data_IF_856725350244
#
_entry.id   IF_856725350244
#
_cell.length_a   1.000
_cell.length_b   1.000
_cell.length_c   1.000
_cell.angle_alpha   90.00
_cell.angle_beta   90.00
_cell.angle_gamma   90.00
#
_symmetry.space_group_name_H-M   'P 1'
#
loop_
_entity.id
_entity.type
_entity.pdbx_description
1 polymer ?
#
# COMPACT_ATOMS: atom_id res chain seq x y z
N UNK A 1 -5.27 -1.31 12.94
CA UNK A 1 -4.31 -0.47 12.59
C UNK A 1 -4.79 0.76 13.62
N UNK A 2 -4.10 1.54 14.10
CA UNK A 2 -3.98 3.04 14.39
C UNK A 2 -3.44 4.14 12.77
N UNK A 3 -4.64 5.13 12.60
CA UNK A 3 -4.53 5.71 11.63
C UNK A 3 -3.19 6.80 12.15
N UNK A 4 -2.36 6.63 13.29
CA UNK A 4 -0.96 6.77 13.47
C UNK A 4 -0.15 6.41 13.22
N UNK A 5 -0.14 4.60 13.77
CA UNK A 5 0.39 3.93 13.48
C UNK A 5 1.09 4.01 11.63
N UNK A 6 -0.61 3.70 10.79
CA UNK A 6 -0.22 3.80 9.13
C UNK A 6 0.40 4.65 8.74
N UNK A 7 0.20 6.31 9.48
CA UNK A 7 1.05 7.44 8.96
C UNK A 7 2.39 7.47 9.46
N UNK A 8 2.68 6.64 10.48
CA UNK A 8 4.36 6.41 10.62
C UNK A 8 4.98 5.45 10.12
N UNK A 9 3.92 4.10 9.74
CA UNK A 9 5.13 3.34 8.73
C UNK A 9 4.98 3.78 7.53
N UNK A 10 3.46 4.27 6.53
CA UNK A 10 4.25 5.10 5.61
C UNK A 10 5.54 6.00 5.35
N UNK A 11 5.68 7.43 6.74
CA UNK A 11 6.64 7.99 6.19
C UNK A 11 7.79 7.40 6.31
N UNK A 12 8.32 6.07 7.11
CA UNK A 12 9.43 5.28 6.91
C UNK A 12 9.31 4.26 5.87
N UNK A 13 8.69 4.15 5.00
CA UNK A 13 8.41 3.25 3.59
C UNK A 13 8.93 3.28 2.88
N UNK A 14 9.84 2.64 2.36
CA UNK A 14 10.97 2.70 0.87
C UNK A 14 11.00 1.26 0.11
N UNK A 15 10.63 1.34 -1.35
CA UNK A 15 10.36 0.43 -1.94
C UNK A 15 11.33 1.26 -3.69
N UNK A 16 11.57 -0.51 -4.42
CA UNK A 16 12.28 -0.26 -5.44
C UNK A 16 11.20 -1.00 -6.38
N UNK A 17 11.21 -1.03 -7.60
CA UNK A 17 10.90 -1.62 -8.76
C UNK A 17 11.44 -1.07 -9.76
N UNK A 18 11.40 -2.39 -10.78
CA UNK A 18 11.76 -2.28 -12.09
C UNK A 18 10.76 -2.95 -13.13
N UNK A 19 10.78 -2.48 -14.20
CA UNK A 19 9.92 -3.46 -15.16
C UNK A 19 11.04 -4.03 -16.06
N UNK A 20 10.47 -4.89 -16.76
CA UNK A 20 10.87 -5.74 -18.12
C UNK A 20 11.70 -5.37 -18.81
N UNK A 21 11.38 -3.72 -18.97
CA UNK A 21 12.73 -2.75 -19.84
C UNK A 21 13.50 -2.12 -18.88
N UNK A 22 14.05 -2.42 -17.99
CA UNK A 22 15.03 -2.26 -17.01
C UNK A 22 14.69 -0.46 -16.63
N UNK A 23 13.19 0.12 -16.46
CA UNK A 23 13.02 1.06 -15.81
C UNK A 23 12.93 1.20 -14.83
N UNK A 24 14.01 1.81 -14.08
CA UNK A 24 13.39 1.83 -11.84
C UNK A 24 12.49 2.82 -11.60
N UNK A 25 12.04 2.44 -10.80
CA UNK A 25 10.86 3.75 -9.66
C UNK A 25 11.51 3.38 -8.37
N UNK A 26 12.28 4.18 -7.73
CA UNK A 26 12.70 3.67 -6.28
C UNK A 26 11.55 5.31 -5.28
N UNK A 27 11.08 5.18 -4.26
CA UNK A 27 10.07 5.66 -3.91
C UNK A 27 10.30 5.62 -2.26
N UNK A 28 9.84 7.06 -1.31
CA UNK A 28 9.54 6.57 -0.22
C UNK A 28 8.07 6.97 0.27
N UNK A 29 8.11 7.25 1.39
CA UNK A 29 6.83 7.67 2.07
C UNK A 29 5.61 6.79 1.55
N UNK A 30 4.71 7.23 1.89
CA UNK A 30 3.13 7.56 1.22
C UNK A 30 2.84 6.92 -0.63
N UNK A 31 4.04 7.37 -1.39
CA UNK A 31 4.18 6.95 -2.76
C UNK A 31 4.87 5.54 -2.68
N UNK A 32 6.01 5.00 -1.73
CA UNK A 32 6.59 3.65 -1.78
C UNK A 32 5.03 2.50 -1.35
N UNK A 33 4.21 2.82 -0.05
CA UNK A 33 3.19 2.28 0.39
C UNK A 33 2.21 1.91 -0.82
N UNK A 34 1.67 3.45 -1.47
CA UNK A 34 0.61 3.00 -2.83
C UNK A 34 0.86 2.11 -3.58
N UNK A 35 2.41 2.12 -4.33
CA UNK A 35 2.74 1.29 -5.38
C UNK A 35 2.81 -0.22 -4.63
N UNK A 36 3.19 -0.50 -3.51
CA UNK A 36 3.66 -1.99 -2.86
C UNK A 36 2.15 -2.27 -2.94
N UNK A 37 1.29 -1.81 -2.77
CA UNK A 37 -0.23 -1.56 -2.89
C UNK A 37 -1.10 -2.02 -4.21
N UNK A 38 -0.58 -1.50 -5.03
CA UNK A 38 -1.17 -1.78 -6.51
C UNK A 38 -0.26 -3.10 -6.95
N UNK A 39 1.12 -2.99 -6.86
CA UNK A 39 1.62 -4.82 -7.06
C UNK A 39 1.23 -5.42 -6.16
N UNK A 40 0.94 -5.31 -5.48
CA UNK A 40 0.05 -6.67 -4.31
C UNK A 40 -1.09 -6.65 -4.88
N UNK A 41 -2.11 -5.79 -5.54
CA UNK A 41 -3.08 -6.12 -5.93
C UNK A 41 -3.62 -5.80 -7.58
N UNK A 42 -3.69 -7.00 -7.94
CA UNK A 42 -3.78 -6.87 -9.19
C UNK A 42 -5.11 -6.71 -9.64
N UNK A 43 -5.71 -6.55 -9.04
CA UNK A 43 -7.65 -5.98 -9.47
C UNK A 43 -7.72 -4.62 -9.04
N UNK A 44 -6.58 -3.97 -8.59
CA UNK A 44 -6.76 -2.59 -8.20
C UNK A 44 -6.88 -2.16 -6.68
N UNK A 45 -6.58 -1.13 -6.26
CA UNK A 45 -6.89 -0.42 -5.14
C UNK A 45 -7.40 1.18 -5.82
N UNK A 46 -8.84 1.49 -4.33
CA UNK A 46 -9.64 2.12 -4.37
C UNK A 46 -9.11 2.88 -2.90
N UNK A 47 -9.56 4.04 -2.64
CA UNK A 47 -9.57 4.88 -1.36
C UNK A 47 -9.60 4.41 -0.08
N UNK A 48 -10.39 3.30 -0.40
CA UNK A 48 -11.19 2.90 0.71
C UNK A 48 -9.84 1.64 1.25
N UNK A 49 -9.41 1.15 0.34
CA UNK A 49 -8.27 0.12 0.75
C UNK A 49 -7.21 1.03 1.34
N UNK A 50 -6.98 2.12 1.35
CA UNK A 50 -5.89 2.55 1.77
C UNK A 50 -5.74 3.53 3.45
N UNK A 51 -7.30 3.16 3.95
CA UNK A 51 -7.62 4.14 4.99
C UNK A 51 -7.19 3.48 6.00
N UNK A 52 -7.29 4.30 7.30
CA UNK A 52 -7.32 5.50 7.36
C UNK A 52 -5.72 6.72 7.66
N UNK A 53 -5.05 6.11 7.14
CA UNK A 53 -3.76 6.50 7.10
C UNK A 53 -3.18 7.39 5.34
N UNK A 54 -4.46 7.48 4.36
CA UNK A 54 -3.86 7.86 3.67
C UNK A 54 -5.60 8.39 2.58
N UNK A 55 -4.94 9.69 2.78
CA UNK A 55 -6.74 10.44 2.67
C UNK A 55 -6.47 11.02 1.09
N UNK A 56 -5.34 11.16 0.61
CA UNK A 56 -5.03 11.72 -1.02
C UNK A 56 -4.88 10.62 -1.97
N UNK A 57 -5.65 9.59 -2.22
CA UNK A 57 -4.82 8.62 -2.99
C UNK A 57 -4.80 9.16 -4.46
N UNK A 58 -5.79 9.98 -5.27
CA UNK A 58 -5.84 9.98 -6.29
C UNK A 58 -4.83 11.19 -6.63
N UNK A 59 -4.30 12.23 -5.75
CA UNK A 59 -2.58 12.56 -5.66
C UNK A 59 -1.77 12.62 -5.99
N UNK A 60 -1.70 10.94 -5.09
CA UNK A 60 -0.41 10.28 -5.10
C UNK A 60 -0.28 8.98 -6.10
N UNK A 61 -1.66 8.78 -7.29
CA UNK A 61 -1.53 8.18 -8.36
C UNK A 61 -1.01 9.08 -9.41
N UNK A 62 -1.82 10.69 -9.26
CA UNK A 62 -0.95 11.22 -10.18
C UNK A 62 0.70 11.49 -10.86
N UNK A 63 0.81 11.65 -9.01
CA UNK A 63 2.38 12.09 -8.89
C UNK A 63 3.27 10.49 -9.80
N UNK A 64 2.53 9.02 -9.61
CA UNK A 64 3.66 8.00 -9.86
C UNK A 64 3.18 7.78 -11.38
N UNK A 65 1.72 8.53 -11.94
CA UNK A 65 1.96 8.76 -13.47
C UNK A 65 2.73 9.74 -14.35
N UNK A 66 3.07 10.57 -13.21
CA UNK A 66 4.30 11.82 -13.91
C UNK A 66 5.58 10.85 -13.84
N UNK A 67 5.52 10.26 -12.81
CA UNK A 67 6.83 9.47 -12.83
C UNK A 67 7.10 8.24 -14.03
N UNK A 68 5.93 8.07 -15.01
CA UNK A 68 6.25 7.12 -15.88
C UNK A 68 5.50 5.97 -15.81
N UNK A 69 4.59 5.71 -14.74
CA UNK A 69 3.75 4.34 -14.31
C UNK A 69 2.50 4.69 -15.07
N UNK A 70 2.25 3.23 -15.90
CA UNK A 70 1.28 2.86 -16.21
C UNK A 70 0.01 2.80 -15.01
N UNK A 71 -0.82 3.39 -14.90
CA UNK A 71 -2.08 3.24 -13.71
C UNK A 71 -3.25 3.66 -14.57
N UNK A 72 -4.03 2.47 -14.56
CA UNK A 72 -5.67 2.88 -14.70
C UNK A 72 -6.13 3.05 -14.36
N UNK A 73 -7.28 4.21 -14.59
CA UNK A 73 -8.51 4.06 -13.72
C UNK A 73 -9.83 3.44 -14.38
N UNK A 74 -10.38 3.52 -13.43
CA UNK A 74 -11.84 2.86 -13.71
C UNK A 74 -13.16 3.18 -12.30
N UNK A 75 -14.05 3.57 -12.85
CA UNK A 75 -15.05 4.20 -11.55
C UNK A 75 -15.91 2.50 -11.56
N UNK A 76 -15.74 2.42 -10.02
CA UNK A 76 -16.68 1.05 -9.54
C UNK A 76 -17.81 1.21 -8.79
N UNK A 77 -18.95 0.60 -8.71
CA UNK A 77 -19.82 0.42 -7.96
C UNK A 77 -20.46 1.70 -7.74
N UNK A 78 -21.96 1.66 -7.40
CA UNK A 78 -22.93 2.79 -6.92
C UNK A 78 -22.81 4.08 -6.46
N UNK A 79 -21.63 4.04 -6.36
CA UNK A 79 -20.92 5.44 -5.53
C UNK A 79 -20.26 5.60 -5.92
N UNK A 80 -19.59 5.29 -7.57
CA UNK A 80 -18.38 5.81 -8.28
C UNK A 80 -17.36 5.90 -7.77
N UNK A 81 -16.71 4.61 -6.76
CA UNK A 81 -15.22 5.24 -6.38
C UNK A 81 -14.28 4.71 -7.60
N UNK A 82 -12.98 5.93 -7.33
CA UNK A 82 -11.96 5.46 -8.88
C UNK A 82 -11.18 4.12 -7.62
N UNK A 83 -11.16 3.22 -9.08
CA UNK A 83 -10.33 2.16 -8.93
C UNK A 83 -9.44 2.37 -9.38
N UNK A 84 -7.98 2.17 -9.14
CA UNK A 84 -6.59 2.33 -9.94
C UNK A 84 -6.22 1.06 -9.94
N UNK A 85 -5.60 0.71 -11.01
CA UNK A 85 -5.30 -0.60 -11.68
C UNK A 85 -3.53 -0.54 -11.90
N UNK A 86 -2.37 -1.11 -11.83
CA UNK A 86 -1.32 -0.78 -12.62
C UNK A 86 -1.15 -1.81 -13.87
N UNK A 87 -1.06 -1.33 -14.97
CA UNK A 87 -0.54 -1.54 -16.51
C UNK A 87 0.34 -2.30 -16.72
N UNK A 88 1.47 -2.09 -15.74
CA UNK A 88 2.97 -2.92 -16.01
C UNK A 88 2.83 -3.74 -15.24
N UNK A 89 3.73 -4.50 -15.17
CA UNK A 89 4.16 -5.97 -15.17
C UNK A 89 6.01 -5.36 -14.09
N UNK A 90 5.73 -4.81 -13.38
CA UNK A 90 6.70 -4.54 -12.14
C UNK A 90 7.49 -6.01 -11.20
N UNK A 91 8.76 -5.81 -11.44
CA UNK A 91 9.63 -7.28 -11.08
C UNK A 91 10.08 -6.08 -9.55
N UNK A 92 10.17 -6.78 -7.96
CA UNK A 92 10.82 -6.30 -7.04
C UNK A 92 12.06 -6.61 -7.35
N UNK A 93 13.00 -5.31 -7.50
CA UNK A 93 14.51 -5.08 -6.77
C UNK A 93 14.34 -5.25 -5.27
N UNK A 94 13.99 -6.57 -4.82
CA UNK A 94 14.00 -6.77 -2.90
C UNK A 94 15.70 -6.37 -3.05
N UNK A 95 16.38 -5.32 -2.40
CA UNK A 95 16.86 -5.30 -0.63
C UNK A 95 15.35 -5.58 -0.16
N UNK A 96 14.52 -6.41 0.83
CA UNK A 96 13.89 -6.46 1.29
C UNK A 96 13.96 -5.49 2.62
N UNK A 97 13.08 -4.38 2.73
CA UNK A 97 12.52 -4.07 3.56
C UNK A 97 12.29 -4.78 4.51
N UNK A 98 12.83 -5.47 5.26
CA UNK A 98 12.01 -6.78 5.90
C UNK A 98 10.68 -6.77 6.87
N UNK A 99 9.55 -6.76 6.16
CA UNK A 99 8.06 -6.72 6.89
C UNK A 99 7.48 -7.91 6.00
N UNK A 100 8.00 -8.89 5.49
CA UNK A 100 6.61 -9.86 5.37
C UNK A 100 5.97 -10.08 6.98
N UNK A 101 4.66 -9.16 7.00
CA UNK A 101 4.11 -9.64 7.81
C UNK A 101 2.94 -10.57 7.20
N UNK A 102 2.76 -12.03 7.76
CA UNK A 102 2.23 -12.91 7.78
C UNK A 102 0.50 -12.11 8.36
N UNK A 103 -0.40 -12.86 7.96
CA UNK A 103 -1.56 -12.66 8.83
C UNK A 103 -1.63 -13.01 10.16
N UNK A 104 -1.69 -12.47 11.25
CA UNK A 104 -1.57 -12.79 12.96
C UNK A 104 -2.58 -13.47 13.36
N UNK A 105 -1.99 -14.58 13.60
CA UNK A 105 -3.00 -15.70 13.84
C UNK A 105 -3.71 -15.39 15.01
N UNK A 106 -4.95 -14.90 15.61
CA UNK A 106 -5.61 -14.61 16.54
C UNK A 106 -5.02 -16.03 17.59
N UNK A 107 -4.30 -15.97 18.77
CA UNK A 107 -4.38 -16.68 19.49
C UNK A 107 -3.66 -16.28 20.91
N UNK A 108 -4.53 -16.03 22.20
CA UNK A 108 -3.91 -16.33 23.94
C UNK A 108 -3.03 -14.61 23.89
N UNK A 109 -4.03 -14.14 24.39
CA UNK A 109 -3.47 -14.10 26.31
C UNK A 109 -4.81 -13.86 27.01
N UNK A 110 -4.42 -14.69 27.84
CA UNK A 110 -5.17 -15.17 28.95
C UNK A 110 -5.36 -13.62 29.58
N UNK A 111 -6.64 -13.50 30.44
CA UNK A 111 -6.99 -12.46 31.21
C UNK A 111 -6.77 -13.21 32.54
N UNK A 112 -5.75 -12.77 33.37
CA UNK A 112 -5.25 -12.49 34.65
C UNK A 112 -6.02 -11.37 34.87
N UNK A 113 -6.89 -11.28 35.56
CA UNK A 113 -7.38 -9.91 36.33
C UNK A 113 -8.55 -10.30 37.62
N UNK A 114 -8.26 -11.38 38.62
CA UNK A 114 -9.17 -11.89 39.41
C UNK A 114 -8.29 -11.92 40.34
N UNK A 115 -7.68 -11.74 40.87
CA UNK A 115 -6.93 -11.45 42.91
C UNK A 115 -6.19 -10.22 43.29
N UNK A 116 -7.04 -9.36 44.03
CA UNK A 116 -6.65 -8.30 44.94
C UNK A 116 -7.95 -7.95 44.84
N UNK A 117 -8.45 -8.72 46.10
CA UNK A 117 -9.54 -8.06 46.66
C UNK A 117 -9.58 -8.37 47.82
#
# INVERSE_FOLDING_TARGET
MSALEGYRRADSAKTAYRDSEGRKWAYRGKRAIVLDMLVESPGGITQHDTLPWHTRLGGTIHALREDGLEISTEIEGPYRHARYRLGLKLLGDNSPSEHRFSPLKNNQRKSNREASA
#
